data_IF_127384854457
#
_entry.id   IF_127384854457
#
_cell.length_a   1.000
_cell.length_b   1.000
_cell.length_c   1.000
_cell.angle_alpha   90.00
_cell.angle_beta   90.00
_cell.angle_gamma   90.00
#
_symmetry.space_group_name_H-M   'P 1'
#
loop_
_entity.id
_entity.type
_entity.pdbx_description
1 polymer ?
#
# COMPACT_ATOMS: atom_id res chain seq x y z
N UNK A 1 0.79 9.19 21.34
CA UNK A 1 1.61 9.37 20.55
C UNK A 1 2.11 8.40 19.22
N UNK A 2 2.21 7.35 19.12
CA UNK A 2 2.51 6.12 18.27
C UNK A 2 1.59 5.59 17.46
N UNK A 3 -0.04 5.60 17.58
CA UNK A 3 -0.39 4.74 16.94
C UNK A 3 -1.14 6.06 15.77
N UNK A 4 -1.14 7.72 16.40
CA UNK A 4 -1.91 8.36 15.63
C UNK A 4 -1.02 8.85 14.33
N UNK A 5 -0.26 8.64 13.74
CA UNK A 5 0.82 8.77 12.89
C UNK A 5 0.64 8.00 11.88
N UNK A 6 0.56 6.57 12.45
CA UNK A 6 0.38 5.72 11.67
C UNK A 6 -1.06 5.41 11.05
N UNK A 7 -2.33 5.69 11.74
CA UNK A 7 -3.92 6.27 11.58
C UNK A 7 -4.18 7.52 10.76
N UNK A 8 -3.41 8.30 10.48
CA UNK A 8 -2.84 9.66 9.64
C UNK A 8 -2.46 9.16 8.48
N UNK A 9 -1.21 8.44 8.45
CA UNK A 9 -0.88 8.05 6.87
C UNK A 9 -1.97 7.02 6.35
N UNK A 10 -3.19 5.88 6.86
CA UNK A 10 -3.18 5.14 6.65
C UNK A 10 -5.03 5.93 5.75
N UNK A 11 -5.30 6.83 6.29
CA UNK A 11 -6.38 7.82 6.59
C UNK A 11 -5.78 8.29 4.91
N UNK A 12 -4.85 8.84 4.45
CA UNK A 12 -4.54 9.66 3.53
C UNK A 12 -4.02 8.69 3.01
N UNK A 13 -3.81 7.44 2.69
CA UNK A 13 -3.37 6.93 1.54
C UNK A 13 -4.83 6.39 1.42
N UNK A 14 -5.91 5.96 2.16
CA UNK A 14 -7.71 5.40 1.93
C UNK A 14 -7.97 6.58 0.99
N UNK A 15 -7.69 8.06 1.22
CA UNK A 15 -8.60 8.74 0.75
C UNK A 15 -7.63 8.99 -0.63
N UNK A 16 -6.40 8.87 -0.57
CA UNK A 16 -5.80 8.85 -2.26
C UNK A 16 -6.20 7.62 -3.29
N UNK A 17 -6.30 6.83 -2.26
CA UNK A 17 -6.72 5.38 -3.47
C UNK A 17 -8.63 5.53 -4.16
N UNK A 18 -9.54 6.54 -3.44
CA UNK A 18 -10.69 6.48 -3.74
C UNK A 18 -10.50 7.36 -5.23
N UNK A 19 -9.99 8.57 -5.82
CA UNK A 19 -9.78 8.79 -7.14
C UNK A 19 -9.07 7.56 -8.52
N UNK A 20 -8.46 7.06 -7.21
CA UNK A 20 -7.78 5.87 -8.25
C UNK A 20 -8.80 4.94 -8.56
N UNK A 21 -9.39 4.52 -7.98
CA UNK A 21 -10.59 3.74 -8.00
C UNK A 21 -11.56 4.23 -9.12
N UNK A 22 -11.95 5.37 -8.64
CA UNK A 22 -12.41 6.22 -10.00
C UNK A 22 -12.22 6.01 -11.36
N UNK A 23 -10.52 6.29 -11.36
CA UNK A 23 -9.95 6.23 -12.58
C UNK A 23 -9.91 4.97 -13.34
N UNK A 24 -9.70 3.80 -12.70
CA UNK A 24 -9.51 2.83 -12.77
C UNK A 24 -10.43 1.82 -13.40
N UNK A 25 -10.33 0.73 -14.86
CA UNK A 25 -10.72 0.46 -15.63
C UNK A 25 -11.65 -0.30 -15.12
N UNK A 26 -11.09 -1.11 -14.09
CA UNK A 26 -12.12 -1.95 -13.52
C UNK A 26 -13.47 -1.55 -12.93
N UNK A 27 -13.58 -0.35 -12.21
CA UNK A 27 -14.40 0.21 -11.37
C UNK A 27 -15.41 0.53 -12.93
N UNK A 28 -14.89 1.25 -13.97
CA UNK A 28 -15.65 1.56 -14.79
C UNK A 28 -16.14 1.06 -15.55
N UNK A 29 -15.50 0.06 -15.67
CA UNK A 29 -16.57 -1.40 -16.10
C UNK A 29 -17.84 -1.88 -15.01
N UNK A 30 -16.96 -1.83 -14.11
CA UNK A 30 -18.25 -2.31 -12.97
C UNK A 30 -19.43 -1.32 -13.03
N UNK A 31 -19.04 0.04 -13.36
CA UNK A 31 -20.76 0.85 -13.55
C UNK A 31 -20.86 1.22 -14.39
N UNK A 32 -20.17 0.87 -15.84
CA UNK A 32 -20.59 0.83 -17.07
C UNK A 32 -20.30 2.16 -17.99
N UNK A 33 -19.61 2.97 -17.15
CA UNK A 33 -18.82 3.57 -17.43
C UNK A 33 -17.46 3.83 -18.32
N UNK A 34 -17.14 4.57 -19.65
CA UNK A 34 -16.05 4.73 -19.56
C UNK A 34 -15.28 6.10 -19.86
N UNK A 35 -14.09 6.36 -18.93
CA UNK A 35 -13.84 7.31 -18.97
C UNK A 35 -12.48 7.46 -19.11
N UNK A 36 -12.03 7.03 -20.32
CA UNK A 36 -10.98 6.74 -21.32
C UNK A 36 -10.52 8.58 -21.87
N UNK A 37 -8.92 8.64 -21.73
CA UNK A 37 -8.57 9.93 -21.93
C UNK A 37 -7.23 9.09 -22.85
N UNK A 38 -6.39 9.57 -23.84
CA UNK A 38 -5.60 9.43 -23.61
C UNK A 38 -4.36 9.72 -22.58
N UNK A 39 -3.92 8.98 -22.34
CA UNK A 39 -3.16 9.24 -21.08
C UNK A 39 -3.69 8.94 -19.52
N UNK A 40 -4.88 8.26 -18.97
CA UNK A 40 -5.71 7.86 -17.98
C UNK A 40 -4.33 6.48 -17.56
N UNK A 41 -3.50 5.93 -18.14
CA UNK A 41 -2.71 4.66 -17.69
C UNK A 41 -1.75 5.59 -17.46
N UNK A 42 -1.20 6.76 -17.41
CA UNK A 42 0.41 7.23 -17.12
C UNK A 42 -0.12 7.65 -15.39
N UNK A 43 -1.39 8.77 -15.69
CA UNK A 43 -2.02 8.83 -14.69
C UNK A 43 -2.83 8.51 -13.59
N UNK A 44 -3.11 6.59 -14.11
CA UNK A 44 -3.07 5.94 -13.02
C UNK A 44 -2.03 4.96 -12.12
N UNK A 45 -0.79 4.80 -13.10
CA UNK A 45 0.39 4.64 -12.41
C UNK A 45 1.06 5.46 -12.13
N UNK A 46 0.79 6.90 -12.26
CA UNK A 46 1.57 7.97 -10.83
C UNK A 46 1.03 7.99 -9.87
N UNK A 47 -0.59 8.12 -9.76
CA UNK A 47 -1.75 7.84 -8.54
C UNK A 47 -1.15 6.82 -7.62
N UNK A 48 -0.78 5.42 -8.34
CA UNK A 48 -0.59 4.12 -7.75
C UNK A 48 0.57 4.36 -6.87
N UNK A 49 2.12 4.82 -8.00
CA UNK A 49 2.50 4.57 -7.11
C UNK A 49 3.20 5.62 -5.89
N UNK A 50 2.40 6.64 -6.03
CA UNK A 50 2.06 7.93 -5.01
C UNK A 50 1.96 7.33 -3.69
N UNK A 51 0.37 6.38 -3.74
CA UNK A 51 -0.33 5.68 -2.63
C UNK A 51 0.88 4.36 -2.10
N UNK A 52 1.50 3.50 -2.87
CA UNK A 52 2.26 2.30 -3.18
C UNK A 52 3.38 2.90 -1.75
N UNK A 53 3.86 4.03 -2.12
CA UNK A 53 5.13 4.44 -1.46
C UNK A 53 4.74 5.54 -0.33
N UNK A 54 3.73 6.02 0.16
CA UNK A 54 3.20 7.28 1.07
C UNK A 54 2.44 5.93 1.70
N UNK A 55 1.54 4.96 1.41
CA UNK A 55 0.77 4.12 2.16
C UNK A 55 1.44 3.08 2.86
N UNK A 56 2.35 2.47 1.63
CA UNK A 56 3.26 1.24 1.89
C UNK A 56 4.29 1.36 2.59
N UNK A 57 4.77 2.41 3.17
CA UNK A 57 5.84 2.56 3.64
C UNK A 57 6.12 2.22 5.27
N UNK A 58 4.95 2.23 5.96
CA UNK A 58 5.25 1.54 7.46
C UNK A 58 5.26 0.01 6.85
N UNK A 59 4.80 -0.71 6.04
CA UNK A 59 4.61 -1.88 5.50
C UNK A 59 5.88 -2.00 4.92
N UNK A 60 7.13 -1.40 4.14
CA UNK A 60 8.22 -1.59 3.69
C UNK A 60 8.77 -1.61 5.34
N UNK A 61 8.91 -0.18 6.00
CA UNK A 61 9.51 0.04 6.77
C UNK A 61 9.67 -1.23 8.03
N UNK A 62 8.42 -1.83 8.39
CA UNK A 62 8.49 -2.97 9.12
C UNK A 62 9.11 -4.39 8.30
N UNK A 63 8.55 -4.59 7.13
CA UNK A 63 9.96 -5.60 5.94
C UNK A 63 11.17 -5.73 6.66
N UNK A 64 11.51 -4.27 6.31
CA UNK A 64 13.20 -4.15 6.17
C UNK A 64 13.33 -3.62 7.60
N UNK A 65 12.98 -3.86 8.73
CA UNK A 65 13.04 -4.18 10.30
C UNK A 65 13.52 -5.84 10.31
N UNK A 66 12.43 -6.15 10.18
CA UNK A 66 12.67 -7.66 10.05
C UNK A 66 13.55 -8.95 9.16
N UNK A 67 13.85 -8.06 8.02
CA UNK A 67 14.72 -8.76 7.48
C UNK A 67 15.65 -7.96 7.90
N UNK A 68 16.32 -6.68 8.74
CA UNK A 68 17.74 -6.81 9.29
C UNK A 68 17.78 -7.16 10.54
N UNK A 69 16.34 -7.63 11.46
CA UNK A 69 16.55 -8.47 12.26
C UNK A 69 16.59 -9.97 12.08
N UNK A 70 16.56 -10.75 10.55
CA UNK A 70 16.76 -11.53 10.55
C UNK A 70 18.44 -11.94 10.93
N UNK A 71 18.86 -12.45 12.14
CA UNK A 71 19.77 -13.02 13.32
C UNK A 71 19.45 -13.85 14.12
N UNK A 72 17.92 -13.87 14.51
CA UNK A 72 17.36 -14.19 15.78
C UNK A 72 15.86 -14.37 16.06
N UNK A 73 15.23 -15.20 15.21
CA UNK A 73 13.81 -16.04 15.48
C UNK A 73 14.03 -17.16 14.58
N UNK A 74 15.06 -18.02 14.50
CA UNK A 74 15.10 -19.82 14.36
C UNK A 74 15.41 -20.13 15.63
N UNK A 75 14.97 -19.42 16.69
CA UNK A 75 14.82 -20.38 18.02
C UNK A 75 13.32 -21.27 17.91
N UNK A 76 13.49 -22.30 17.15
CA UNK A 76 12.54 -23.58 17.22
C UNK A 76 13.53 -23.68 18.59
N UNK A 77 12.66 -24.16 19.63
CA UNK A 77 12.66 -24.83 20.80
C UNK A 77 12.64 -26.60 20.51
N UNK A 78 13.70 -26.58 19.83
CA UNK A 78 13.69 -28.76 19.88
C UNK A 78 14.77 -28.86 21.05
N UNK A 79 14.54 -29.03 21.78
CA UNK A 79 15.44 -29.38 23.06
C UNK A 79 14.05 -29.32 24.09
N UNK A 80 13.84 -30.41 24.67
CA UNK A 80 14.86 -31.81 24.75
C UNK A 80 14.76 -31.70 26.60
N UNK A 81 13.82 -32.30 26.76
CA UNK A 81 13.35 -32.97 28.13
C UNK A 81 11.95 -33.25 28.41
#
# INVERSE_FOLDING_TARGET
MMMEDFKRRFIVSAILTVPILFLSPLIQNFFGFELTFPGDHYVLFALSAVVYFYGGWPFLKGMADELRKRRSTWSCPLGGR
#
